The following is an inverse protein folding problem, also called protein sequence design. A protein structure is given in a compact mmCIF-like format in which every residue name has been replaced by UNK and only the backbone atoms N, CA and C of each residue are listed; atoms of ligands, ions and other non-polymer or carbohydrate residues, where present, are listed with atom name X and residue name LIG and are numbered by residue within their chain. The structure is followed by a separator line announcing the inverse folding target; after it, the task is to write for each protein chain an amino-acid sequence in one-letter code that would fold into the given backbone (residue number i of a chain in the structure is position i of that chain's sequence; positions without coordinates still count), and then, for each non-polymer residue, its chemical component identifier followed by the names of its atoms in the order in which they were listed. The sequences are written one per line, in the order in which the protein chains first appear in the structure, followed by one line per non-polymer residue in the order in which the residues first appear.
data_IF_158365350597
#
_entry.id   IF_158365350597
#
_cell.length_a   1.000
_cell.length_b   1.000
_cell.length_c   1.000
_cell.angle_alpha   90.00
_cell.angle_beta   90.00
_cell.angle_gamma   90.00
#
_symmetry.space_group_name_H-M   'P 1'
#
loop_
_entity.id
_entity.type
_entity.pdbx_description
1 polymer ?
#
# COMPACT_ATOMS: atom_id res chain seq x y z
N UNK A 1 -32.70 -34.49 34.59
CA UNK A 1 -33.61 -33.88 34.83
C UNK A 1 -33.21 -32.31 34.13
N UNK A 2 -33.48 -32.00 33.10
CA UNK A 2 -33.67 -30.44 32.46
C UNK A 2 -33.28 -29.18 33.49
N UNK A 3 -32.78 -28.40 32.81
CA UNK A 3 -33.10 -26.87 33.02
C UNK A 3 -33.78 -26.46 32.38
N UNK A 4 -34.89 -25.65 32.33
CA UNK A 4 -35.49 -24.85 31.82
C UNK A 4 -34.73 -23.61 31.20
N UNK A 5 -35.38 -23.40 29.97
CA UNK A 5 -34.57 -22.31 29.08
C UNK A 5 -35.99 -20.95 29.73
N UNK A 6 -34.99 -19.57 29.32
CA UNK A 6 -36.36 -18.48 28.95
C UNK A 6 -36.09 -18.32 27.28
N UNK A 7 -37.69 -18.06 27.50
CA UNK A 7 -38.04 -17.77 25.50
C UNK A 7 -37.67 -16.23 24.68
N UNK A 8 -37.51 -16.72 23.48
CA UNK A 8 -36.89 -15.82 22.65
C UNK A 8 -37.68 -14.03 22.92
N UNK A 9 -37.20 -13.61 22.79
CA UNK A 9 -37.70 -11.86 22.26
C UNK A 9 -37.07 -11.19 21.32
N UNK A 10 -37.10 -11.97 19.55
CA UNK A 10 -36.33 -10.96 19.18
C UNK A 10 -36.52 -9.43 19.09
N UNK A 11 -36.06 -8.48 18.62
CA UNK A 11 -36.32 -7.31 18.45
C UNK A 11 -35.10 -6.76 17.40
N UNK A 12 -35.33 -6.99 16.56
CA UNK A 12 -34.46 -6.40 15.20
C UNK A 12 -34.79 -4.72 15.89
N UNK A 13 -33.65 -4.25 15.73
CA UNK A 13 -33.23 -3.22 15.81
C UNK A 13 -32.73 -2.72 14.63
N UNK A 14 -33.33 -2.87 13.49
CA UNK A 14 -33.05 -2.19 12.11
C UNK A 14 -34.12 -1.52 11.88
N UNK A 15 -33.48 -0.43 11.25
CA UNK A 15 -34.10 0.65 10.72
C UNK A 15 -34.58 2.15 11.32
N UNK A 16 -32.98 3.23 11.82
CA UNK A 16 -33.26 4.35 11.53
C UNK A 16 -31.71 5.01 11.57
N UNK A 17 -31.24 4.86 10.30
CA UNK A 17 -29.90 5.70 10.50
C UNK A 17 -29.21 6.32 8.95
N UNK A 18 -30.34 5.18 8.48
CA UNK A 18 -29.83 5.03 6.92
C UNK A 18 -30.11 6.23 5.92
N UNK A 19 -30.16 7.61 6.45
CA UNK A 19 -30.36 8.98 5.87
C UNK A 19 -29.18 9.46 6.03
N UNK A 20 -28.03 9.24 7.16
CA UNK A 20 -27.25 10.62 7.09
C UNK A 20 -26.07 9.85 6.54
N UNK A 21 -25.69 8.50 6.10
CA UNK A 21 -24.33 8.03 5.67
C UNK A 21 -24.13 8.56 4.00
N UNK A 22 -25.22 8.96 3.47
CA UNK A 22 -25.30 9.33 2.01
C UNK A 22 -25.03 10.64 1.57
N UNK A 23 -25.22 11.69 2.84
CA UNK A 23 -24.36 12.99 3.01
C UNK A 23 -22.82 13.14 3.39
N UNK A 24 -22.39 12.63 3.85
CA UNK A 24 -20.78 11.92 3.72
C UNK A 24 -19.95 11.77 2.86
N UNK A 25 -20.57 10.85 1.69
CA UNK A 25 -19.79 10.67 0.55
C UNK A 25 -19.26 12.12 -0.03
N UNK A 26 -18.23 11.62 -0.22
CA UNK A 26 -17.07 12.69 -1.49
C UNK A 26 -18.27 13.03 -2.67
N UNK A 27 -18.17 14.03 -3.37
CA UNK A 27 -19.04 14.71 -4.50
C UNK A 27 -18.78 13.84 -5.42
N UNK A 28 -17.57 12.90 -5.61
CA UNK A 28 -17.63 11.80 -7.04
C UNK A 28 -17.75 10.83 -6.25
N UNK A 29 -18.18 9.73 -5.79
CA UNK A 29 -18.28 8.48 -5.00
C UNK A 29 -19.58 8.35 -4.93
N UNK A 30 -20.74 9.41 -4.74
CA UNK A 30 -22.24 9.44 -5.17
C UNK A 30 -22.38 8.56 -6.78
N UNK A 31 -21.22 9.18 -7.75
CA UNK A 31 -22.07 8.95 -8.86
C UNK A 31 -21.53 7.46 -9.63
N UNK A 32 -20.44 6.78 -8.84
CA UNK A 32 -20.13 5.61 -9.18
C UNK A 32 -20.95 4.35 -9.08
N UNK A 33 -20.69 3.68 -10.24
CA UNK A 33 -22.04 1.94 -10.12
C UNK A 33 -21.23 1.52 -9.05
N UNK A 34 -21.65 0.65 -8.41
CA UNK A 34 -21.11 -0.57 -7.75
C UNK A 34 -20.19 -1.43 -7.93
N UNK A 35 -20.27 -1.70 -9.46
CA UNK A 35 -19.28 -2.24 -10.02
C UNK A 35 -17.96 -1.38 -10.59
N UNK A 36 -17.99 -0.25 -10.65
CA UNK A 36 -16.73 0.74 -11.18
C UNK A 36 -16.26 1.09 -9.55
N UNK A 37 -17.18 0.64 -8.42
CA UNK A 37 -16.62 0.54 -6.97
C UNK A 37 -15.90 -0.59 -6.76
N UNK A 38 -16.17 -1.75 -7.45
CA UNK A 38 -15.56 -3.02 -7.02
C UNK A 38 -14.26 -3.06 -7.81
N UNK A 39 -14.25 -2.56 -9.19
CA UNK A 39 -13.24 -1.98 -9.67
C UNK A 39 -12.15 -1.59 -8.95
N UNK A 40 -12.19 -0.26 -8.44
CA UNK A 40 -11.36 0.65 -8.42
C UNK A 40 -10.86 0.13 -7.14
N UNK A 41 -11.54 -0.82 -6.22
CA UNK A 41 -10.98 -1.19 -4.89
C UNK A 41 -10.35 -2.51 -4.91
N UNK A 42 -10.30 -3.70 -5.74
CA UNK A 42 -10.15 -4.53 -6.06
C UNK A 42 -8.73 -4.02 -6.51
N UNK A 43 -8.97 -3.02 -7.77
CA UNK A 43 -7.31 -2.70 -8.49
C UNK A 43 -6.37 -2.52 -7.20
N UNK A 44 -6.78 -2.02 -6.08
CA UNK A 44 -5.78 -1.98 -5.13
C UNK A 44 -4.82 -2.61 -4.48
N UNK A 45 -5.59 -4.27 -4.29
CA UNK A 45 -4.87 -4.95 -3.94
C UNK A 45 -4.24 -6.34 -4.67
N UNK A 46 -3.25 -6.28 -3.96
CA UNK A 46 -2.82 -7.73 -5.06
C UNK A 46 -3.83 -9.11 -4.78
N UNK A 47 -3.76 -9.03 -3.63
CA UNK A 47 -4.82 -10.55 -3.17
C UNK A 47 -6.26 -9.60 -2.68
N UNK A 48 -7.13 -10.34 -2.33
CA UNK A 48 -8.88 -10.15 -2.35
C UNK A 48 -8.96 -11.25 -1.34
N UNK A 49 -9.27 -11.77 -0.69
CA UNK A 49 -9.97 -12.48 0.19
C UNK A 49 -11.60 -11.75 1.21
N UNK A 50 -12.66 -12.29 0.74
CA UNK A 50 -12.95 -12.53 -0.67
C UNK A 50 -13.53 -11.56 -1.32
N UNK A 51 -13.87 -11.49 -2.78
CA UNK A 51 -14.18 -10.83 -3.45
C UNK A 51 -15.54 -10.60 -3.54
N UNK A 52 -16.47 -11.88 -3.54
CA UNK A 52 -17.70 -11.64 -3.17
C UNK A 52 -18.12 -11.57 -1.89
N UNK A 53 -17.25 -11.50 -0.60
CA UNK A 53 -17.33 -10.75 -0.05
C UNK A 53 -17.42 -9.42 -0.31
N UNK A 54 -16.63 -8.74 -0.45
CA UNK A 54 -16.30 -7.04 -0.87
C UNK A 54 -17.24 -6.72 -1.69
N UNK A 55 -18.23 -7.57 -2.38
CA UNK A 55 -19.12 -7.16 -3.50
C UNK A 55 -20.21 -6.96 -2.62
N UNK A 56 -20.74 -8.09 -1.69
CA UNK A 56 -21.65 -7.88 -0.82
C UNK A 56 -21.87 -6.14 -0.09
N UNK A 57 -20.38 -6.71 0.62
CA UNK A 57 -20.13 -5.23 1.94
C UNK A 57 -20.27 -4.02 1.03
N UNK A 58 -20.12 -3.67 -0.07
CA UNK A 58 -20.17 -2.54 -1.19
C UNK A 58 -21.49 -2.26 -1.44
N UNK A 59 -22.38 -3.78 -1.86
CA UNK A 59 -23.85 -3.23 -1.94
C UNK A 59 -24.57 -3.01 -0.45
N UNK A 60 -24.68 -3.22 0.81
CA UNK A 60 -25.13 -2.89 2.01
C UNK A 60 -23.94 -1.94 3.06
N UNK A 61 -23.37 -1.64 2.73
CA UNK A 61 -22.78 -0.56 3.16
C UNK A 61 -22.33 0.40 2.13
N UNK A 62 -22.21 1.38 2.34
CA UNK A 62 -21.70 2.81 1.51
C UNK A 62 -20.74 3.36 1.84
N UNK A 63 -20.45 3.32 3.15
CA UNK A 63 -18.95 4.09 3.85
C UNK A 63 -18.70 2.77 4.34
N UNK A 64 -18.01 1.76 3.65
CA UNK A 64 -16.61 0.84 4.65
C UNK A 64 -15.76 1.45 5.22
N UNK A 65 -15.53 0.61 6.06
CA UNK A 65 -14.13 1.11 6.79
C UNK A 65 -13.15 0.28 7.04
N UNK A 66 -11.89 0.86 6.07
CA UNK A 66 -10.63 0.61 5.71
C UNK A 66 -9.62 0.77 6.77
N UNK A 67 -8.52 -0.27 7.20
CA UNK A 67 -7.42 0.69 7.99
C UNK A 67 -6.28 -0.35 7.34
N UNK A 68 -5.21 0.87 7.53
CA UNK A 68 -3.75 0.06 7.30
C UNK A 68 -2.89 0.28 9.34
N UNK A 69 -2.08 -0.46 9.97
CA UNK A 69 -1.26 -0.30 10.44
C UNK A 69 0.21 0.14 10.27
N UNK A 70 0.78 0.53 11.13
CA UNK A 70 2.27 1.23 10.73
C UNK A 70 2.99 1.73 11.92
N UNK A 71 4.02 0.62 12.37
CA UNK A 71 5.14 0.72 12.93
C UNK A 71 6.06 2.20 12.98
N UNK A 72 5.82 3.10 13.83
CA UNK A 72 6.55 4.26 14.07
C UNK A 72 7.75 4.31 13.98
N UNK A 73 8.93 3.72 13.42
CA UNK A 73 10.06 2.88 13.82
C UNK A 73 11.16 3.70 12.95
N UNK A 74 11.20 4.80 12.09
CA UNK A 74 11.79 6.05 11.50
C UNK A 74 11.46 6.44 10.33
N UNK A 75 11.98 6.97 9.70
CA UNK A 75 12.17 7.85 8.54
C UNK A 75 10.91 6.80 7.82
N UNK A 76 9.67 7.79 7.06
CA UNK A 76 8.93 7.23 5.59
C UNK A 76 9.60 7.01 4.52
N UNK A 77 9.45 5.69 4.09
CA UNK A 77 10.17 5.51 3.17
C UNK A 77 8.24 5.53 2.00
N UNK A 78 8.43 5.32 1.07
CA UNK A 78 7.37 5.44 -0.62
C UNK A 78 6.65 4.35 -0.44
N UNK A 79 6.70 2.96 0.26
CA UNK A 79 5.68 2.23 0.54
C UNK A 79 5.95 1.70 2.06
N UNK A 80 4.98 2.04 2.90
CA UNK A 80 5.29 1.40 4.29
C UNK A 80 4.89 0.55 4.66
N UNK A 81 5.09 -0.81 4.14
CA UNK A 81 4.40 -1.88 5.36
C UNK A 81 5.79 -2.51 6.05
N UNK A 82 6.13 -2.53 7.35
CA UNK A 82 6.60 -3.58 7.90
C UNK A 82 6.40 -5.17 8.17
N UNK A 83 7.07 -6.32 7.61
CA UNK A 83 6.92 -7.64 8.79
C UNK A 83 8.38 -8.16 8.93
N UNK A 84 8.14 -8.53 10.13
CA UNK A 84 9.13 -9.07 11.20
C UNK A 84 9.53 -10.53 10.29
N UNK A 85 10.52 -11.01 10.40
CA UNK A 85 11.21 -12.00 10.49
C UNK A 85 11.39 -12.98 11.55
N UNK A 86 11.26 -14.20 11.56
CA UNK A 86 11.33 -15.10 12.43
C UNK A 86 12.18 -15.69 13.16
N UNK A 87 12.28 -15.72 14.45
CA UNK A 87 14.05 -15.68 15.11
C UNK A 87 13.44 -17.71 15.87
N UNK A 88 14.39 -18.40 16.36
CA UNK A 88 14.83 -19.31 17.00
C UNK A 88 14.21 -19.05 18.59
N UNK A 89 14.38 -17.82 18.89
CA UNK A 89 13.85 -17.17 20.24
C UNK A 89 12.52 -16.37 20.53
N UNK A 90 11.32 -16.39 20.35
CA UNK A 90 10.62 -15.62 20.59
C UNK A 90 10.40 -15.16 22.01
N UNK A 91 10.82 -13.43 21.96
CA UNK A 91 9.85 -12.77 23.28
C UNK A 91 8.59 -13.06 23.47
N UNK A 92 8.04 -13.30 24.80
CA UNK A 92 7.12 -12.82 25.21
C UNK A 92 5.87 -11.89 24.13
N UNK A 93 6.42 -10.66 24.41
CA UNK A 93 6.20 -9.35 23.48
C UNK A 93 5.93 -9.86 22.02
N UNK A 94 6.54 -10.85 21.34
CA UNK A 94 6.55 -11.41 19.93
C UNK A 94 5.07 -12.33 19.58
N UNK A 95 4.49 -12.62 20.49
CA UNK A 95 3.98 -13.28 20.66
C UNK A 95 2.04 -11.99 20.75
N UNK A 96 2.36 -11.55 22.07
CA UNK A 96 1.28 -10.25 22.08
C UNK A 96 0.89 -9.58 21.14
N UNK A 97 1.54 -9.08 20.13
CA UNK A 97 1.84 -9.08 19.41
C UNK A 97 1.02 -8.93 17.93
N UNK A 98 1.27 -9.90 17.93
CA UNK A 98 0.09 -10.80 16.88
C UNK A 98 -1.43 -10.53 17.38
N UNK A 99 -1.49 -11.12 18.98
CA UNK A 99 -2.94 -10.94 19.35
C UNK A 99 -3.16 -9.60 19.43
N UNK A 100 -2.83 -8.52 19.58
CA UNK A 100 -2.88 -6.99 19.27
C UNK A 100 -3.57 -6.82 18.13
N UNK A 101 -2.46 -6.89 17.35
CA UNK A 101 -3.07 -6.67 15.73
C UNK A 101 -4.14 -7.24 15.62
N UNK A 102 -4.42 -8.67 15.72
CA UNK A 102 -5.94 -9.30 15.58
C UNK A 102 -6.84 -8.72 15.69
N UNK A 103 -6.55 -8.27 17.29
CA UNK A 103 -7.64 -7.21 18.15
C UNK A 103 -8.13 -6.10 17.65
N UNK A 104 -7.20 -5.25 17.08
CA UNK A 104 -7.29 -4.03 16.65
C UNK A 104 -8.48 -4.14 15.71
N UNK A 105 -8.68 -5.23 14.79
CA UNK A 105 -9.60 -4.94 13.35
C UNK A 105 -11.01 -4.60 13.65
N UNK A 106 -11.22 -5.59 15.19
CA UNK A 106 -12.41 -5.90 15.70
C UNK A 106 -12.64 -4.35 16.61
N UNK A 107 -11.80 -4.28 17.09
CA UNK A 107 -11.63 -2.93 18.02
C UNK A 107 -11.99 -1.31 17.30
N UNK A 108 -11.35 -1.62 16.25
CA UNK A 108 -11.42 -0.53 14.88
C UNK A 108 -12.67 -0.34 14.10
N UNK A 109 -13.29 -1.81 14.25
CA UNK A 109 -14.69 -2.12 13.18
C UNK A 109 -14.25 -2.21 11.97
N UNK A 110 -13.47 -2.67 11.05
CA UNK A 110 -12.43 -2.46 10.16
C UNK A 110 -13.23 -3.64 9.39
N UNK A 111 -14.17 -3.07 8.44
CA UNK A 111 -14.74 -4.17 6.97
C UNK A 111 -13.41 -4.48 6.56
N UNK A 112 -12.48 -3.63 6.07
CA UNK A 112 -11.17 -3.91 5.25
C UNK A 112 -10.05 -3.86 5.60
N UNK A 113 -9.12 -5.07 5.89
CA UNK A 113 -7.66 -4.82 6.33
C UNK A 113 -7.04 -4.73 4.94
N UNK A 114 -6.53 -3.29 4.73
CA UNK A 114 -5.72 -2.91 3.67
C UNK A 114 -4.66 -2.98 4.08
N UNK A 115 -3.89 -3.84 4.24
CA UNK A 115 -2.52 -4.26 4.62
C UNK A 115 -1.30 -4.74 3.64
N UNK A 116 -0.26 -4.68 3.33
CA UNK A 116 0.58 -5.37 2.76
C UNK A 116 0.37 -7.20 2.97
N UNK A 117 0.95 -7.68 1.82
CA UNK A 117 0.96 -9.27 1.59
C UNK A 117 1.36 -9.72 3.20
N UNK A 118 2.42 -9.02 3.62
CA UNK A 118 4.01 -9.55 4.76
C UNK A 118 2.22 -9.76 6.15
N UNK A 119 1.79 -9.04 6.00
CA UNK A 119 0.52 -8.94 7.25
C UNK A 119 -0.83 -9.85 6.97
N UNK A 120 -0.98 -10.34 6.19
CA UNK A 120 -1.65 -11.54 5.53
C UNK A 120 -2.08 -13.07 6.31
N UNK A 121 -0.82 -12.95 7.22
CA UNK A 121 -1.29 -14.18 8.01
C UNK A 121 -1.81 -13.53 9.11
N UNK A 122 -1.82 -12.68 9.66
CA UNK A 122 -2.77 -12.44 10.90
C UNK A 122 -3.94 -11.87 10.42
N UNK A 123 -4.21 -11.35 9.20
CA UNK A 123 -5.66 -11.14 8.81
C UNK A 123 -6.17 -12.21 8.28
N UNK A 124 -5.68 -13.34 8.08
CA UNK A 124 -6.13 -14.64 8.19
C UNK A 124 -6.38 -14.98 9.62
N UNK A 125 -5.70 -15.18 10.53
CA UNK A 125 -6.08 -14.86 11.92
C UNK A 125 -7.32 -14.45 12.43
N UNK A 126 -7.73 -13.27 11.87
CA UNK A 126 -8.81 -12.51 12.41
C UNK A 126 -10.22 -13.48 11.75
N UNK A 127 -9.90 -13.83 10.23
CA UNK A 127 -11.08 -14.40 9.73
C UNK A 127 -10.97 -15.67 10.64
N UNK A 128 -10.24 -17.16 11.19
CA UNK A 128 -9.85 -17.89 11.88
C UNK A 128 -11.41 -17.40 12.83
N UNK A 129 -10.94 -16.79 13.38
CA UNK A 129 -11.35 -16.08 15.03
C UNK A 129 -12.42 -15.24 14.65
N UNK A 130 -13.10 -15.57 13.71
CA UNK A 130 -14.31 -15.29 13.52
C UNK A 130 -15.52 -16.37 13.41
N UNK A 131 -14.63 -17.28 12.91
CA UNK A 131 -15.30 -18.46 12.85
C UNK A 131 -15.85 -19.08 14.22
N UNK A 132 -14.30 -19.41 14.66
CA UNK A 132 -14.25 -19.96 16.11
C UNK A 132 -15.33 -19.52 17.30
N UNK A 133 -15.54 -18.09 17.02
CA UNK A 133 -16.79 -16.68 17.97
C UNK A 133 -17.86 -16.91 17.13
N UNK A 134 -18.08 -17.57 16.10
CA UNK A 134 -19.55 -17.84 15.07
C UNK A 134 -20.07 -16.16 14.78
N UNK A 135 -18.91 -15.20 14.77
CA UNK A 135 -19.04 -13.80 14.30
C UNK A 135 -19.36 -14.34 12.53
N UNK A 136 -20.83 -13.88 12.51
CA UNK A 136 -20.93 -13.53 10.71
C UNK A 136 -20.12 -12.91 10.07
N UNK A 137 -20.19 -11.68 10.35
CA UNK A 137 -19.15 -10.19 9.60
C UNK A 137 -17.33 -10.77 9.50
N UNK A 138 -17.20 -11.18 8.63
CA UNK A 138 -15.81 -11.35 8.91
C UNK A 138 -14.80 -10.10 7.94
N UNK A 139 -13.79 -9.80 8.48
CA UNK A 139 -13.50 -8.58 7.57
C UNK A 139 -12.51 -9.14 6.29
N UNK A 140 -12.91 -8.50 5.58
CA UNK A 140 -12.40 -8.47 4.15
C UNK A 140 -10.80 -8.27 4.26
N UNK A 141 -9.98 -9.03 3.32
CA UNK A 141 -8.84 -9.30 3.40
C UNK A 141 -7.92 -8.49 1.91
N UNK A 142 -7.75 -6.96 1.78
CA UNK A 142 -7.47 -6.68 0.84
C UNK A 142 -5.87 -5.65 0.69
N UNK A 143 -5.07 -6.79 0.61
CA UNK A 143 -3.42 -6.93 0.24
C UNK A 143 -2.85 -6.75 -0.59
N UNK A 144 -2.05 -5.17 -0.38
CA UNK A 144 -1.39 -4.52 -1.64
C UNK A 144 -0.13 -5.15 -1.78
N UNK A 145 0.37 -5.04 -2.81
CA UNK A 145 1.45 -5.10 -3.23
C UNK A 145 2.60 -4.78 -2.47
N UNK A 146 4.05 -5.96 -2.66
CA UNK A 146 5.15 -5.14 -1.83
C UNK A 146 6.14 -4.60 -3.13
N UNK A 147 6.04 -3.14 -2.57
CA UNK A 147 7.29 -2.48 -3.34
C UNK A 147 8.54 -2.93 -3.08
N UNK A 148 9.77 -3.38 -4.13
CA UNK A 148 10.80 -4.15 -4.13
C UNK A 148 12.14 -2.57 -3.24
N UNK A 149 12.96 -3.28 -3.13
CA UNK A 149 14.51 -2.47 -2.95
C UNK A 149 14.92 -2.27 -4.03
N UNK A 150 15.86 -1.25 -4.04
CA UNK A 150 16.86 -1.02 -5.37
C UNK A 150 17.49 -1.67 -5.69
N UNK A 151 18.34 -3.03 -4.71
CA UNK A 151 18.96 -3.86 -5.10
C UNK A 151 18.79 -4.99 -5.74
N UNK A 152 19.16 -5.50 -6.28
CA UNK A 152 18.85 -7.37 -6.81
C UNK A 152 18.25 -7.73 -5.87
N UNK A 153 17.57 -8.58 -5.91
CA UNK A 153 17.10 -9.70 -5.38
C UNK A 153 16.74 -8.82 -3.72
N UNK A 154 16.43 -7.98 -3.80
CA UNK A 154 15.70 -7.33 -2.19
C UNK A 154 14.12 -7.34 -3.00
N UNK A 155 13.09 -8.40 -2.45
CA UNK A 155 11.66 -8.54 -2.04
C UNK A 155 11.07 -7.78 -1.86
N UNK A 156 11.91 -6.47 -0.69
CA UNK A 156 11.33 -5.69 0.14
C UNK A 156 12.23 -4.48 0.46
N UNK A 157 11.65 -2.80 0.35
CA UNK A 157 12.46 -2.49 0.63
C UNK A 157 13.04 -2.05 2.27
N UNK A 158 14.28 -2.01 2.63
CA UNK A 158 14.34 -2.26 4.11
C UNK A 158 15.13 -0.92 4.71
N UNK A 159 14.29 -0.42 5.99
CA UNK A 159 15.16 0.45 6.75
C UNK A 159 16.84 0.36 6.86
N UNK A 160 16.97 -1.06 6.83
CA UNK A 160 18.48 -1.13 7.33
C UNK A 160 19.60 -1.22 6.60
N UNK A 161 19.04 -0.71 5.13
CA UNK A 161 19.78 -0.37 4.12
C UNK A 161 19.46 1.27 3.76
N UNK A 162 19.55 2.24 3.87
CA UNK A 162 18.92 3.52 3.28
C UNK A 162 19.33 3.65 2.25
N UNK A 163 20.24 3.01 1.26
CA UNK A 163 20.43 3.35 -0.37
C UNK A 163 19.14 2.19 -0.60
N UNK A 164 18.90 1.49 -0.08
CA UNK A 164 17.75 0.14 -1.03
C UNK A 164 16.43 1.20 -0.90
N UNK A 165 16.09 2.18 -0.21
CA UNK A 165 15.01 2.94 -0.41
C UNK A 165 14.85 4.51 -0.39
N UNK A 166 13.52 4.65 -0.93
CA UNK A 166 13.08 6.45 -1.09
C UNK A 166 12.63 6.86 -0.06
N UNK A 167 12.96 7.39 0.76
CA UNK A 167 12.73 8.17 2.13
C UNK A 167 11.72 9.40 1.22
N UNK A 168 10.67 9.79 2.18
CA UNK A 168 9.55 10.71 1.55
C UNK A 168 10.28 12.07 1.33
N UNK A 169 11.28 12.33 2.15
CA UNK A 169 11.87 13.65 2.81
C UNK A 169 13.32 13.73 1.75
N UNK A 170 13.78 12.92 0.99
CA UNK A 170 14.58 12.80 0.56
C UNK A 170 14.76 14.04 -0.88
N UNK A 171 16.27 14.47 -0.87
CA UNK A 171 15.88 15.47 -1.59
C UNK A 171 16.56 15.12 -3.22
N UNK A 172 16.28 16.02 -4.16
CA UNK A 172 16.46 15.85 -5.58
C UNK A 172 17.83 14.68 -5.79
N UNK A 173 18.37 15.48 -5.22
CA UNK A 173 20.34 14.59 -5.71
C UNK A 173 20.20 13.13 -5.45
N UNK A 174 19.64 13.05 -4.09
CA UNK A 174 19.82 11.70 -3.14
C UNK A 174 18.44 10.81 -3.97
N UNK A 175 17.61 10.75 -4.51
CA UNK A 175 16.49 10.60 -5.20
C UNK A 175 17.30 10.15 -6.63
N UNK A 176 17.78 11.21 -7.62
CA UNK A 176 18.82 10.87 -8.90
C UNK A 176 19.40 9.63 -8.08
N UNK A 177 20.00 9.86 -7.01
CA UNK A 177 21.39 9.34 -6.59
C UNK A 177 21.33 7.18 -6.35
N UNK A 178 19.92 7.27 -6.06
CA UNK A 178 19.62 5.79 -5.65
C UNK A 178 18.64 5.37 -6.77
N UNK A 179 18.12 5.77 -7.49
CA UNK A 179 17.42 5.57 -8.92
C UNK A 179 18.51 5.02 -9.87
N UNK A 180 19.66 6.13 -9.89
CA UNK A 180 20.89 5.70 -10.83
C UNK A 180 21.41 4.51 -10.48
N UNK A 181 21.55 4.01 -9.41
CA UNK A 181 22.34 2.65 -8.41
C UNK A 181 21.27 1.78 -8.89
N UNK A 182 19.57 2.16 -8.73
CA UNK A 182 19.32 1.10 -8.86
C UNK A 182 19.48 -0.15 -9.57
N UNK A 183 19.18 -1.80 -9.40
CA UNK A 183 18.96 -2.96 -10.44
C UNK A 183 17.95 -2.59 -11.01
N UNK A 184 18.57 -2.14 -12.66
CA UNK A 184 17.53 -1.90 -13.69
C UNK A 184 18.41 -2.66 -15.12
N UNK A 185 18.19 -3.94 -14.79
CA UNK A 185 18.68 -5.17 -16.06
C UNK A 185 18.31 -4.54 -17.12
N UNK A 186 19.06 -4.20 -18.40
CA UNK A 186 18.70 -4.14 -19.70
C UNK A 186 17.76 -5.14 -20.15
N UNK A 187 16.26 -5.67 -20.89
CA UNK A 187 15.55 -5.73 -21.65
C UNK A 187 15.11 -7.51 -20.59
N UNK A 188 15.41 -7.31 -19.17
CA UNK A 188 14.71 -7.98 -18.48
C UNK A 188 13.71 -6.91 -17.36
N UNK A 189 12.48 -7.88 -17.52
CA UNK A 189 11.49 -7.04 -16.36
C UNK A 189 10.95 -7.86 -15.37
N UNK A 190 11.21 -9.18 -15.46
CA UNK A 190 10.58 -9.78 -13.97
C UNK A 190 11.91 -9.09 -13.04
N UNK A 191 11.37 -9.00 -11.76
CA UNK A 191 12.12 -8.40 -10.61
C UNK A 191 12.97 -7.10 -10.59
N UNK A 192 12.45 -6.32 -11.98
CA UNK A 192 13.18 -5.40 -11.80
C UNK A 192 12.23 -3.97 -11.14
N UNK A 193 13.47 -3.54 -9.84
CA UNK A 193 12.49 -2.70 -9.19
C UNK A 193 12.10 -1.15 -10.16
N UNK A 194 12.74 -0.71 -11.21
CA UNK A 194 12.74 1.00 -11.59
C UNK A 194 11.23 0.30 -12.47
N UNK A 195 10.73 -0.81 -13.35
CA UNK A 195 9.89 -1.25 -13.77
C UNK A 195 8.45 -1.04 -12.77
N UNK A 196 9.10 -1.70 -11.40
CA UNK A 196 8.02 -1.87 -10.39
C UNK A 196 7.70 -0.26 -9.48
N UNK A 197 8.02 0.19 -9.51
CA UNK A 197 7.83 1.68 -9.20
C UNK A 197 7.26 2.40 -10.52
N UNK A 198 7.48 2.37 -11.57
CA UNK A 198 6.97 2.62 -12.68
C UNK A 198 4.77 2.18 -12.81
N UNK A 199 5.02 1.14 -12.59
CA UNK A 199 3.94 0.70 -12.59
C UNK A 199 3.09 0.90 -11.44
N UNK A 200 3.39 0.87 -9.87
CA UNK A 200 2.64 0.90 -8.55
C UNK A 200 2.20 2.68 -8.39
N UNK A 201 3.49 3.11 -8.90
CA UNK A 201 3.54 4.59 -8.31
C UNK A 201 3.20 5.40 -9.08
N UNK A 202 4.11 5.34 -10.41
CA UNK A 202 3.78 6.43 -11.48
C UNK A 202 2.75 6.72 -12.50
N UNK A 203 2.24 5.29 -12.54
CA UNK A 203 0.99 5.39 -13.44
C UNK A 203 -0.28 5.58 -12.67
N UNK A 204 -0.09 5.33 -11.65
CA UNK A 204 -1.74 5.25 -11.12
C UNK A 204 -1.72 6.88 -10.19
N UNK A 205 -0.35 7.72 -9.93
CA UNK A 205 -0.43 8.87 -10.06
C UNK A 205 -0.55 9.91 -11.40
N UNK A 206 -0.11 9.81 -12.20
CA UNK A 206 0.11 10.26 -13.67
C UNK A 206 -0.67 9.87 -14.71
N UNK A 207 -1.35 8.59 -14.62
CA UNK A 207 -1.71 8.10 -15.43
C UNK A 207 -0.90 7.55 -16.84
N UNK A 208 0.13 8.22 -17.30
CA UNK A 208 1.15 7.67 -18.01
C UNK A 208 2.70 8.42 -17.40
N UNK A 209 3.24 7.62 -18.18
CA UNK A 209 4.90 7.71 -18.13
C UNK A 209 5.45 8.08 -19.22
N UNK A 210 6.12 9.30 -19.41
CA UNK A 210 6.87 10.34 -20.23
C UNK A 210 8.77 9.96 -20.37
N UNK A 211 9.42 9.32 -21.03
CA UNK A 211 10.52 8.89 -21.41
C UNK A 211 11.07 10.24 -22.36
N UNK A 212 11.81 11.09 -21.69
CA UNK A 212 12.73 12.35 -22.54
C UNK A 212 14.18 11.84 -23.35
N UNK A 213 14.17 11.61 -24.05
CA UNK A 213 15.32 11.30 -24.80
C UNK A 213 16.03 11.67 -26.07
N UNK A 214 17.32 11.27 -26.40
CA UNK A 214 17.52 11.92 -27.73
C UNK A 214 16.51 11.08 -28.90
N UNK A 215 16.82 11.95 -29.92
CA UNK A 215 16.42 11.93 -31.43
C UNK A 215 17.21 10.17 -31.67
N UNK A 216 18.42 9.94 -31.76
CA UNK A 216 19.18 9.18 -31.53
C UNK A 216 18.77 7.75 -31.11
N UNK A 217 18.26 7.93 -29.77
CA UNK A 217 18.04 6.75 -29.17
C UNK A 217 16.49 6.57 -28.80
N UNK A 218 15.89 7.39 -30.14
CA UNK A 218 14.44 6.97 -30.71
C UNK A 218 13.17 8.35 -30.15
N UNK A 219 13.57 8.99 -29.79
CA UNK A 219 12.98 10.23 -29.32
C UNK A 219 12.28 10.20 -28.30
N UNK A 220 11.38 11.35 -27.73
CA UNK A 220 10.71 11.47 -26.77
C UNK A 220 9.46 10.29 -27.00
N UNK A 221 9.05 9.64 -26.18
CA UNK A 221 8.01 8.53 -25.94
C UNK A 221 7.14 8.84 -24.94
N UNK A 222 6.10 8.63 -24.96
CA UNK A 222 5.02 8.83 -23.48
C UNK A 222 4.87 7.09 -23.64
N UNK A 223 4.28 6.76 -22.44
CA UNK A 223 3.39 5.39 -22.26
C UNK A 223 2.46 5.88 -21.65
N UNK A 224 0.88 5.09 -22.18
CA UNK A 224 -0.24 4.98 -21.33
C UNK A 224 -0.24 3.92 -20.80
N UNK A 225 0.03 2.87 -20.54
CA UNK A 225 0.25 1.39 -19.89
C UNK A 225 1.00 0.75 -20.02
N UNK A 226 1.65 -0.08 -18.95
CA UNK A 226 2.64 -0.91 -18.61
C UNK A 226 2.93 -1.87 -19.58
N UNK A 227 1.77 -2.51 -20.37
CA UNK A 227 1.90 -3.68 -21.84
C UNK A 227 3.05 -2.88 -22.73
N UNK A 228 2.96 -1.47 -23.17
CA UNK A 228 3.75 -1.13 -24.05
C UNK A 228 4.68 -0.44 -23.56
N UNK A 229 4.96 -0.39 -22.50
CA UNK A 229 6.34 -0.08 -21.76
C UNK A 229 7.19 -1.44 -21.54
N UNK A 230 6.68 -2.32 -21.11
CA UNK A 230 7.09 -3.60 -21.10
C UNK A 230 7.45 -4.37 -22.67
N UNK A 231 6.60 -4.20 -23.86
CA UNK A 231 7.29 -4.67 -24.84
C UNK A 231 8.54 -3.72 -25.42
N UNK A 232 8.77 -2.67 -25.10
CA UNK A 232 9.93 -1.80 -25.63
C UNK A 232 10.98 -2.16 -24.87
N UNK A 233 10.40 -2.24 -23.41
CA UNK A 233 12.41 -2.26 -22.57
C UNK A 233 12.21 -3.81 -22.79
N UNK A 234 11.74 -4.97 -23.36
CA UNK A 234 12.23 -6.31 -23.42
C UNK A 234 12.73 -6.39 -24.42
N UNK A 235 12.34 -5.62 -25.72
CA UNK A 235 12.84 -5.71 -27.06
C UNK A 235 14.31 -4.77 -27.62
N UNK A 236 14.08 -3.96 -26.19
CA UNK A 236 15.85 -2.82 -25.99
C UNK A 236 15.38 -1.97 -26.74
N UNK A 237 14.67 -1.44 -27.57
CA UNK A 237 14.01 -0.34 -27.81
C UNK A 237 13.91 0.98 -26.78
N UNK A 238 13.76 0.37 -25.24
CA UNK A 238 13.66 1.17 -24.20
C UNK A 238 14.76 1.01 -23.51
N UNK A 239 15.83 1.68 -23.16
CA UNK A 239 17.00 0.67 -22.49
C UNK A 239 16.82 1.92 -20.97
N UNK A 240 17.56 1.17 -20.15
CA UNK A 240 17.96 1.55 -18.65
C UNK A 240 18.15 3.12 -18.20
N UNK A 241 18.78 3.30 -19.29
CA UNK A 241 19.69 4.87 -19.12
C UNK A 241 18.65 6.14 -19.26
N UNK A 242 17.55 5.74 -20.30
CA UNK A 242 16.50 6.71 -20.63
C UNK A 242 15.09 5.94 -19.32
N UNK A 243 14.93 5.51 -18.50
CA UNK A 243 14.19 4.97 -18.01
C UNK A 243 14.77 5.44 -16.62
N UNK A 244 15.66 5.40 -16.13
CA UNK A 244 15.94 5.98 -14.90
C UNK A 244 16.02 7.19 -14.43
N UNK A 245 16.64 8.19 -15.33
CA UNK A 245 16.39 9.06 -15.30
C UNK A 245 14.55 9.70 -15.33
N UNK A 246 14.45 9.04 -16.08
CA UNK A 246 12.87 9.54 -16.35
C UNK A 246 11.80 9.00 -15.52
N UNK A 247 11.77 8.32 -14.51
CA UNK A 247 11.25 7.87 -13.21
C UNK A 247 11.58 8.59 -12.06
N UNK A 248 12.81 9.27 -12.16
CA UNK A 248 13.60 10.25 -10.95
C UNK A 248 13.04 11.30 -11.60
N UNK A 249 12.72 11.93 -12.77
CA UNK A 249 11.98 12.99 -12.77
C UNK A 249 10.56 12.77 -12.37
N UNK A 250 9.63 11.77 -12.78
CA UNK A 250 9.03 11.20 -11.80
C UNK A 250 8.45 11.30 -10.29
N UNK A 251 9.50 10.59 -9.46
CA UNK A 251 9.70 10.46 -8.04
C UNK A 251 9.31 12.12 -7.21
N UNK A 252 10.63 12.86 -8.53
CA UNK A 252 10.91 13.88 -7.47
C UNK A 252 9.65 15.13 -7.68
N UNK A 253 8.86 15.19 -8.68
CA UNK A 253 7.54 15.63 -9.16
C UNK A 253 6.84 15.01 -7.96
N UNK A 254 6.38 13.81 -7.66
CA UNK A 254 5.64 13.17 -6.53
C UNK A 254 6.18 13.75 -5.36
N UNK A 255 7.39 13.64 -4.70
CA UNK A 255 7.89 14.34 -3.81
C UNK A 255 8.09 15.79 -3.57
N UNK A 256 7.71 16.32 -4.83
CA UNK A 256 7.68 18.13 -4.15
C UNK A 256 7.18 18.70 -3.29
N UNK A 257 5.82 18.32 -3.34
CA UNK A 257 4.66 18.83 -2.15
C UNK A 257 5.14 18.75 -0.49
N UNK A 258 6.00 17.44 -0.39
CA UNK A 258 6.13 17.18 0.82
C UNK A 258 7.67 17.30 1.28
N UNK A 259 8.43 17.82 0.14
CA UNK A 259 9.34 18.61 0.85
C UNK A 259 9.25 20.12 1.01
N UNK A 260 8.30 20.75 0.01
CA UNK A 260 7.96 22.25 0.72
C UNK A 260 6.76 22.33 1.50
N UNK A 261 6.20 21.12 2.31
CA UNK A 261 5.79 21.26 3.67
C UNK A 261 7.00 21.15 4.48
N UNK A 262 7.92 20.50 4.63
CA UNK A 262 8.88 20.32 5.45
C UNK A 262 10.12 21.47 5.43
N UNK A 263 9.79 22.66 4.19
CA UNK A 263 10.52 23.46 4.26
C UNK A 263 10.14 24.61 4.75
N UNK A 264 8.86 24.90 4.11
CA UNK A 264 7.92 26.06 4.71
C UNK A 264 7.25 26.00 6.49
N UNK A 265 7.08 24.76 6.76
CA UNK A 265 6.39 24.80 8.34
C UNK A 265 7.78 24.15 8.95
N UNK A 266 7.39 25.09 10.17
CA UNK A 266 8.87 25.43 10.84
C UNK A 266 8.38 23.91 11.83
N UNK A 267 7.47 23.78 12.10
CA UNK A 267 6.87 22.45 13.33
C UNK A 267 7.75 21.59 12.45
N UNK A 268 6.92 20.55 11.35
CA UNK A 268 7.47 20.04 10.52
C UNK A 268 9.09 19.25 10.55
N UNK A 269 9.73 20.86 10.61
CA UNK A 269 10.56 20.68 9.99
C UNK A 269 11.67 20.22 11.37
N UNK A 270 11.32 20.85 12.44
CA UNK A 270 11.83 20.90 13.79
C UNK A 270 11.74 19.16 14.17
N UNK A 271 9.96 18.33 13.66
CA UNK A 271 9.77 16.66 13.71
C UNK A 271 10.65 16.07 13.26
N UNK A 272 11.06 16.86 11.65
CA UNK A 272 11.67 15.70 11.16
C UNK A 272 13.35 15.40 11.48
N UNK A 273 13.71 16.69 11.84
CA UNK A 273 15.09 16.78 12.18
C UNK A 273 15.11 15.94 13.23
N UNK A 274 14.53 15.88 14.46
CA UNK A 274 14.27 15.40 15.54
C UNK A 274 13.99 13.63 14.97
N UNK A 275 13.30 13.27 13.94
CA UNK A 275 13.21 12.19 14.03
C UNK A 275 14.78 11.32 12.96
N UNK A 276 15.16 12.33 12.70
CA UNK A 276 16.65 12.29 11.62
C UNK A 276 17.96 11.55 13.01
N UNK A 277 17.47 11.94 13.69
CA UNK A 277 18.63 11.85 15.21
C UNK A 277 18.28 10.15 15.83
N UNK A 278 17.40 9.92 15.83
CA UNK A 278 16.98 8.64 16.04
C UNK A 278 17.75 7.45 15.44
N UNK A 279 18.68 6.68 16.01
CA UNK A 279 19.03 5.55 15.47
C UNK A 279 18.21 4.57 14.96
N UNK A 280 17.65 4.13 14.29
CA UNK A 280 16.65 2.81 13.41
C UNK A 280 17.60 2.21 14.56
N UNK A 281 17.21 0.97 15.36
CA UNK A 281 18.04 0.33 16.68
C UNK A 281 17.19 -0.84 15.39
N UNK A 282 18.01 -1.50 14.56
CA UNK A 282 17.79 -2.97 13.96
C UNK A 282 17.67 -3.82 14.58
#
# INVERSE_FOLDING_TARGET
MDPSAPSDSSADASASSSSSAVEDLAPGMAAMSLQDRFELLRGIGEECIQEDELMNLLQKKPVPICYDGFEPSGRMHIAQIMGRNDSDELTAAQIFYPCMQCADIFFLKADICQLGMDQRKVNVLAREYCTDIKRKNKPIILSHHMLPGFKEGQEKMSKSDPSSAIFMEDDEARVNLKIKQAFCPPNVVDGNPCLEYIKYIVFPWFEMFEVVRKEANGGNKTFTNMDELTDDYKTGALHPADVKPALAKAINQILQPIRDHFNNNSEAKILLDTVKKYRVTN
#
